data_IF_843711122679
#
_entry.id   IF_843711122679
#
_cell.length_a   1.000
_cell.length_b   1.000
_cell.length_c   1.000
_cell.angle_alpha   90.00
_cell.angle_beta   90.00
_cell.angle_gamma   90.00
#
_symmetry.space_group_name_H-M   'P 1'
#
loop_
_entity.id
_entity.type
_entity.pdbx_description
1 polymer ?
#
# COMPACT_ATOMS: atom_id res chain seq x y z
N UNK A 1 -27.72 -2.71 13.00
CA UNK A 1 -26.27 -3.05 13.58
C UNK A 1 -25.77 -3.81 12.77
N UNK A 2 -24.61 -3.94 11.95
CA UNK A 2 -23.58 -4.44 11.39
C UNK A 2 -23.13 -6.01 12.11
N UNK A 3 -23.23 -6.91 11.79
CA UNK A 3 -22.80 -8.08 12.66
C UNK A 3 -21.37 -7.68 12.84
N UNK A 4 -20.82 -8.52 14.12
CA UNK A 4 -19.21 -8.38 14.33
C UNK A 4 -18.15 -8.93 13.61
N UNK A 5 -18.29 -9.48 12.53
CA UNK A 5 -17.71 -9.67 10.95
C UNK A 5 -17.86 -8.50 10.49
N UNK A 6 -18.78 -7.92 10.12
CA UNK A 6 -19.09 -7.09 9.18
C UNK A 6 -18.04 -5.75 9.87
N UNK A 7 -17.94 -5.47 11.10
CA UNK A 7 -17.36 -4.23 12.23
C UNK A 7 -16.25 -4.85 11.96
N UNK A 8 -15.15 -5.68 11.97
CA UNK A 8 -14.24 -6.28 11.80
C UNK A 8 -13.39 -5.77 10.35
N UNK A 9 -13.97 -5.90 9.27
CA UNK A 9 -13.69 -5.95 8.11
C UNK A 9 -13.61 -4.63 7.54
N UNK A 10 -15.21 -4.10 8.31
CA UNK A 10 -14.88 -2.49 7.83
C UNK A 10 -13.60 -1.81 8.32
N UNK A 11 -13.25 -2.02 9.59
CA UNK A 11 -11.69 -1.74 9.99
C UNK A 11 -10.53 -2.26 9.39
N UNK A 12 -10.63 -3.36 8.07
CA UNK A 12 -9.66 -3.76 8.02
C UNK A 12 -9.47 -4.69 8.99
N UNK A 13 -9.58 -5.26 9.97
CA UNK A 13 -8.82 -6.78 10.71
C UNK A 13 -9.17 -7.86 10.54
N UNK A 14 -9.32 -8.41 9.46
CA UNK A 14 -10.24 -9.29 9.31
C UNK A 14 -9.24 -10.48 9.42
N UNK A 15 -7.56 -10.26 7.93
CA UNK A 15 -6.84 -10.71 7.60
C UNK A 15 -5.71 -10.21 7.55
N UNK A 16 -4.83 -9.95 8.39
CA UNK A 16 -3.62 -9.15 8.87
C UNK A 16 -3.04 -9.44 9.02
N UNK A 17 -1.66 -9.56 8.82
CA UNK A 17 -0.50 -9.75 9.42
C UNK A 17 0.75 -8.60 9.39
N UNK A 18 1.78 -8.87 9.95
CA UNK A 18 2.67 -7.83 10.23
C UNK A 18 4.11 -8.41 10.62
N UNK A 19 5.01 -7.96 10.46
CA UNK A 19 6.69 -8.41 11.21
C UNK A 19 6.64 -7.44 11.68
N UNK A 20 6.82 -7.68 13.15
CA UNK A 20 7.44 -6.25 14.35
C UNK A 20 8.84 -6.79 14.76
N UNK A 21 10.02 -5.75 15.03
CA UNK A 21 11.22 -6.35 15.64
C UNK A 21 11.16 -5.74 17.12
N UNK A 22 11.47 -6.98 17.87
CA UNK A 22 11.67 -6.35 19.33
C UNK A 22 12.96 -6.41 20.17
N UNK A 23 13.43 -6.49 20.88
CA UNK A 23 14.90 -6.80 21.72
C UNK A 23 15.17 -8.29 21.81
N UNK A 24 13.70 -9.11 21.98
CA UNK A 24 13.80 -10.12 21.77
C UNK A 24 13.69 -11.09 20.46
N UNK A 25 13.85 -10.20 19.53
CA UNK A 25 13.77 -11.03 17.89
C UNK A 25 12.83 -10.76 17.19
N UNK A 26 12.48 -11.52 16.00
CA UNK A 26 11.42 -10.81 15.00
C UNK A 26 10.09 -11.31 15.32
N UNK A 27 9.07 -11.05 15.40
CA UNK A 27 7.53 -11.90 15.28
C UNK A 27 6.88 -11.18 14.09
N UNK A 28 5.93 -12.19 13.69
CA UNK A 28 4.86 -12.22 13.28
C UNK A 28 3.75 -11.88 14.05
N UNK A 29 3.06 -10.84 13.88
CA UNK A 29 1.76 -10.98 14.42
C UNK A 29 0.85 -10.80 12.98
N UNK A 30 -0.41 -12.03 13.40
CA UNK A 30 -1.52 -12.12 12.29
C UNK A 30 -2.88 -12.14 13.04
N UNK A 31 -3.63 -12.04 12.06
CA UNK A 31 -5.59 -11.54 12.72
C UNK A 31 -6.48 -12.04 11.69
N UNK A 32 -7.29 -12.99 12.32
CA UNK A 32 -8.23 -13.42 11.40
C UNK A 32 -9.74 -13.93 12.29
N UNK A 33 -10.96 -13.95 11.39
CA UNK A 33 -11.63 -14.16 12.17
C UNK A 33 -12.27 -15.41 11.71
N UNK A 34 -12.63 -16.20 12.78
CA UNK A 34 -12.99 -17.80 12.61
C UNK A 34 -14.35 -17.98 13.81
N UNK A 35 -15.37 -17.45 12.83
CA UNK A 35 -17.00 -17.94 13.39
C UNK A 35 -17.19 -16.08 13.91
N UNK A 36 -17.64 -16.28 15.29
CA UNK A 36 -17.98 -15.33 15.81
C UNK A 36 -16.63 -14.57 16.79
N UNK A 37 -15.67 -14.90 16.37
CA UNK A 37 -14.05 -14.84 16.93
C UNK A 37 -12.95 -13.94 16.51
N UNK A 38 -12.38 -13.23 16.73
CA UNK A 38 -11.46 -12.85 16.56
C UNK A 38 -10.29 -13.05 17.04
N UNK A 39 -9.34 -13.84 16.48
CA UNK A 39 -8.13 -14.58 16.44
C UNK A 39 -7.21 -13.82 16.01
N UNK A 40 -5.97 -13.19 17.45
CA UNK A 40 -4.79 -12.63 17.38
C UNK A 40 -4.31 -13.45 17.42
N UNK A 41 -3.17 -13.71 17.12
CA UNK A 41 -1.67 -14.53 16.66
C UNK A 41 -0.65 -13.76 17.38
N UNK A 42 0.45 -14.39 17.92
CA UNK A 42 1.94 -13.85 18.04
C UNK A 42 2.86 -15.12 18.02
N UNK A 43 3.80 -15.08 16.78
CA UNK A 43 5.11 -16.32 16.08
C UNK A 43 6.33 -15.70 16.02
N UNK A 44 7.01 -16.32 16.99
CA UNK A 44 8.31 -16.04 16.84
C UNK A 44 8.93 -17.32 15.07
N UNK A 45 7.97 -17.92 14.81
CA UNK A 45 8.20 -18.31 13.71
C UNK A 45 8.64 -20.35 14.32
N UNK A 46 8.60 -20.89 15.71
CA UNK A 46 8.55 -21.80 16.11
C UNK A 46 7.35 -21.95 17.02
N UNK A 47 7.41 -20.80 18.12
CA UNK A 47 6.09 -20.96 19.13
C UNK A 47 4.82 -20.28 18.78
N UNK A 48 3.56 -20.23 19.05
CA UNK A 48 2.63 -19.49 19.04
C UNK A 48 1.88 -18.84 20.12
N UNK A 49 1.70 -17.73 20.38
CA UNK A 49 0.92 -17.42 21.47
C UNK A 49 -0.64 -16.85 20.43
N UNK A 50 -1.35 -16.93 21.32
CA UNK A 50 -2.82 -16.87 20.85
C UNK A 50 -3.75 -16.05 21.60
N UNK A 51 -4.61 -14.99 21.14
CA UNK A 51 -5.81 -15.02 22.45
C UNK A 51 -6.99 -14.55 20.56
N UNK A 52 -8.27 -15.57 21.63
CA UNK A 52 -9.33 -15.14 21.07
C UNK A 52 -10.81 -14.30 21.74
N UNK A 53 -10.92 -13.20 21.04
CA UNK A 53 -11.87 -12.51 21.60
C UNK A 53 -13.39 -12.43 20.89
N UNK A 54 -14.28 -13.12 21.12
CA UNK A 54 -16.06 -12.64 20.67
C UNK A 54 -15.93 -11.01 21.16
N UNK A 55 -17.32 -10.56 20.49
CA UNK A 55 -17.52 -9.21 20.89
C UNK A 55 -17.89 -8.53 22.30
N UNK A 56 -18.14 -9.01 23.59
CA UNK A 56 -18.24 -8.86 24.39
C UNK A 56 -17.10 -8.77 25.48
N UNK A 57 -15.99 -9.79 24.80
CA UNK A 57 -14.31 -9.40 25.52
C UNK A 57 -14.13 -8.55 24.94
N UNK A 58 -13.85 -8.05 23.46
CA UNK A 58 -13.62 -7.33 22.82
C UNK A 58 -14.07 -5.78 23.42
N UNK A 59 -15.34 -5.76 23.67
CA UNK A 59 -16.19 -4.28 24.46
C UNK A 59 -15.37 -4.71 25.84
N UNK A 60 -15.07 -5.42 26.78
CA UNK A 60 -14.55 -5.47 28.02
C UNK A 60 -13.03 -4.75 27.57
N UNK A 61 -12.20 -5.52 26.69
CA UNK A 61 -10.88 -4.83 26.22
C UNK A 61 -10.66 -3.06 25.83
N UNK A 62 -11.91 -2.75 25.67
CA UNK A 62 -12.14 -1.47 24.93
C UNK A 62 -12.29 -0.75 25.93
N UNK A 63 -12.93 -1.44 27.10
CA UNK A 63 -13.50 -0.42 28.30
C UNK A 63 -11.89 -0.28 28.94
N UNK A 64 -11.28 -1.39 29.55
CA UNK A 64 -9.93 -1.35 30.40
C UNK A 64 -9.15 -0.42 29.64
N UNK A 65 -9.07 -0.03 28.28
CA UNK A 65 -8.46 0.84 27.49
C UNK A 65 -9.06 2.45 27.34
N UNK A 66 -9.92 2.37 27.89
CA UNK A 66 -10.61 3.73 28.20
C UNK A 66 -11.61 4.47 27.00
N UNK A 67 -11.66 3.42 25.84
CA UNK A 67 -12.34 4.07 25.05
C UNK A 67 -13.58 4.57 24.57
N UNK A 68 -14.24 5.78 23.73
CA UNK A 68 -15.89 5.76 24.09
C UNK A 68 -16.56 5.34 23.02
N UNK A 69 -15.99 4.37 22.42
CA UNK A 69 -16.45 2.95 21.44
C UNK A 69 -15.86 2.02 20.92
N UNK A 70 -16.18 0.92 20.48
CA UNK A 70 -15.56 0.00 20.22
C UNK A 70 -15.07 0.36 18.51
N UNK A 71 -15.82 1.13 17.88
CA UNK A 71 -15.43 1.47 16.03
C UNK A 71 -13.96 2.19 16.89
N UNK A 72 -14.37 3.55 17.61
CA UNK A 72 -12.47 4.23 17.95
C UNK A 72 -11.55 3.09 18.01
N UNK A 73 -11.89 2.50 19.35
CA UNK A 73 -10.65 1.36 19.49
C UNK A 73 -10.34 0.45 18.54
N UNK A 74 -10.84 -0.02 17.51
CA UNK A 74 -11.12 -0.84 16.39
C UNK A 74 -10.21 0.24 15.26
N UNK A 75 -10.51 1.43 15.05
CA UNK A 75 -9.70 2.31 14.01
C UNK A 75 -8.11 2.31 14.82
N UNK A 76 -8.40 3.03 16.41
CA UNK A 76 -7.10 3.20 16.27
C UNK A 76 -5.84 1.67 16.43
N UNK A 77 -6.37 0.77 16.93
CA UNK A 77 -5.89 -0.48 16.43
C UNK A 77 -5.46 -0.61 14.91
N UNK A 78 -6.15 -0.16 14.14
CA UNK A 78 -5.77 -0.79 12.43
C UNK A 78 -4.83 -0.05 12.24
N UNK A 79 -5.38 1.24 12.44
CA UNK A 79 -4.41 2.75 12.45
C UNK A 79 -2.80 2.31 12.63
N UNK A 80 -2.63 2.20 13.64
CA UNK A 80 -1.13 1.47 14.84
C UNK A 80 -0.60 0.41 13.75
N UNK A 81 -1.94 -0.52 13.96
CA UNK A 81 -1.15 -1.88 13.16
C UNK A 81 -0.35 -1.07 11.56
N UNK A 82 -1.16 -0.79 10.97
CA UNK A 82 -0.84 -1.06 9.32
C UNK A 82 0.47 0.29 9.28
N UNK A 83 0.69 1.24 10.67
CA UNK A 83 1.82 2.04 10.16
C UNK A 83 3.06 1.05 11.03
N UNK A 84 2.58 -0.01 11.62
CA UNK A 84 3.75 -1.03 12.33
C UNK A 84 4.34 -0.48 13.57
N UNK A 85 3.33 0.25 13.81
CA UNK A 85 3.39 0.76 15.57
C UNK A 85 3.09 -0.28 16.60
N UNK A 86 3.77 -1.41 16.73
CA UNK A 86 3.72 -2.81 17.63
C UNK A 86 4.92 -3.05 18.05
N UNK A 87 5.06 -3.41 19.40
CA UNK A 87 6.19 -4.33 20.13
C UNK A 87 5.56 -5.58 20.82
N UNK A 88 6.31 -6.75 21.06
CA UNK A 88 6.06 -7.63 21.42
C UNK A 88 7.12 -7.98 22.31
N UNK A 89 6.64 -8.30 23.72
CA UNK A 89 7.23 -8.80 24.74
C UNK A 89 6.69 -9.81 25.37
N UNK A 90 7.64 -10.77 26.03
CA UNK A 90 7.19 -12.63 26.13
C UNK A 90 7.81 -12.39 27.07
N UNK A 91 7.25 -12.91 28.23
CA UNK A 91 7.51 -13.60 29.74
C UNK A 91 6.78 -15.37 29.78
N UNK A 92 7.52 -16.11 29.66
CA UNK A 92 6.87 -17.28 29.70
C UNK A 92 5.88 -17.56 29.20
N UNK A 93 4.75 -18.55 29.74
CA UNK A 93 3.75 -18.86 28.34
C UNK A 93 3.31 -17.45 27.80
N UNK A 94 2.94 -16.63 28.63
CA UNK A 94 2.29 -15.10 27.77
C UNK A 94 3.30 -14.30 27.18
N UNK A 95 2.31 -13.86 26.03
CA UNK A 95 3.06 -12.83 25.27
C UNK A 95 2.09 -11.80 25.28
N UNK A 96 2.52 -9.98 25.43
CA UNK A 96 2.00 -9.21 24.92
C UNK A 96 2.45 -8.68 24.31
N UNK A 97 1.48 -8.22 23.42
CA UNK A 97 1.41 -7.06 21.28
C UNK A 97 0.93 -5.63 22.69
N UNK A 98 1.92 -4.79 22.46
CA UNK A 98 1.31 -3.30 22.35
C UNK A 98 1.24 -2.52 20.96
N UNK A 99 -0.10 -2.12 20.94
CA UNK A 99 -0.49 -1.34 19.50
C UNK A 99 -0.20 -0.35 20.00
N UNK A 100 0.75 0.82 19.38
CA UNK A 100 0.81 1.93 19.49
C UNK A 100 2.02 2.65 19.68
N UNK A 101 1.98 3.71 19.90
CA UNK A 101 3.41 4.36 20.80
C UNK A 101 2.64 5.30 22.05
N UNK A 102 3.98 5.00 22.82
CA UNK A 102 4.14 5.31 24.58
C UNK A 102 2.62 5.35 24.76
N UNK A 103 2.21 5.98 25.99
CA UNK A 103 1.19 6.02 26.84
C UNK A 103 -0.48 6.02 26.14
N UNK A 104 -0.23 5.81 25.25
CA UNK A 104 -1.06 5.54 23.74
C UNK A 104 -1.33 4.44 23.32
N UNK A 105 -0.62 3.20 23.76
CA UNK A 105 -0.49 2.31 23.05
C UNK A 105 -1.15 1.24 23.33
N UNK A 106 -2.69 0.48 23.36
CA UNK A 106 -3.11 -0.92 23.38
C UNK A 106 -2.40 -1.83 23.48
N UNK A 107 -2.49 -2.61 24.99
CA UNK A 107 -2.18 -3.63 24.97
C UNK A 107 -3.24 -5.11 24.80
N UNK A 108 -2.63 -6.20 24.56
CA UNK A 108 -3.39 -7.19 24.39
C UNK A 108 -2.11 -8.67 24.96
N UNK A 109 -3.03 -9.03 25.36
CA UNK A 109 -2.13 -10.31 26.39
C UNK A 109 -2.60 -11.26 25.24
N UNK A 110 -1.99 -12.44 25.29
CA UNK A 110 -2.02 -13.35 24.36
C UNK A 110 -0.78 -14.93 25.05
N UNK A 111 -1.98 -16.29 25.15
CA UNK A 111 -0.94 -17.39 25.61
C UNK A 111 -0.89 -18.24 24.96
N UNK A 112 0.68 -18.56 24.96
CA UNK A 112 1.07 -20.09 24.68
C UNK A 112 0.08 -21.10 23.78
N UNK A 113 0.05 -21.37 22.91
CA UNK A 113 -0.74 -22.22 22.38
C UNK A 113 -0.51 -23.81 22.52
N UNK A 114 -1.13 -24.98 22.24
CA UNK A 114 -1.00 -26.23 22.60
C UNK A 114 0.15 -26.35 21.66
N UNK A 115 0.46 -27.44 22.21
CA UNK A 115 1.09 -28.18 21.07
C UNK A 115 0.52 -28.71 19.47
N UNK A 116 -1.23 -28.49 20.18
CA UNK A 116 -1.49 -29.34 18.58
C UNK A 116 -2.28 -28.19 17.60
N UNK A 117 -2.37 -26.64 18.73
CA UNK A 117 -2.85 -25.70 17.60
C UNK A 117 -1.50 -24.86 17.19
N UNK A 118 -0.60 -25.18 17.81
CA UNK A 118 1.04 -24.33 17.77
C UNK A 118 1.09 -25.06 16.05
N UNK A 119 1.25 -26.05 15.54
CA UNK A 119 1.42 -27.30 14.93
C UNK A 119 0.09 -26.73 13.43
N UNK A 120 -1.20 -26.40 13.63
CA UNK A 120 -1.94 -26.51 12.98
C UNK A 120 -1.60 -24.68 12.30
N UNK A 121 -1.42 -23.72 13.44
CA UNK A 121 -1.11 -22.14 13.43
C UNK A 121 0.18 -22.15 11.97
N UNK A 122 0.82 -22.96 12.38
CA UNK A 122 2.42 -22.59 11.49
C UNK A 122 2.06 -23.24 10.46
N UNK A 123 1.64 -23.93 10.27
CA UNK A 123 1.24 -24.62 9.16
C UNK A 123 0.39 -23.95 8.10
N UNK A 124 -1.11 -23.06 8.61
CA UNK A 124 -1.62 -22.31 8.37
C UNK A 124 -0.82 -21.35 7.34
N UNK A 125 -0.10 -20.67 8.68
CA UNK A 125 0.60 -19.46 8.18
C UNK A 125 1.53 -19.40 7.18
N UNK A 126 2.24 -20.96 6.95
CA UNK A 126 2.94 -20.99 6.03
C UNK A 126 2.73 -21.11 4.32
N UNK A 127 1.01 -21.93 4.86
CA UNK A 127 0.21 -21.94 3.15
C UNK A 127 -0.32 -20.62 2.61
N UNK A 128 -0.79 -19.84 4.13
CA UNK A 128 -1.42 -18.74 3.51
C UNK A 128 -0.21 -17.69 3.09
N UNK A 129 1.15 -17.48 3.84
CA UNK A 129 1.82 -16.69 3.02
C UNK A 129 2.49 -16.97 1.59
N UNK A 130 2.64 -18.66 1.30
CA UNK A 130 3.12 -18.76 0.16
C UNK A 130 2.36 -18.50 -0.95
N UNK A 131 0.53 -18.22 -0.54
CA UNK A 131 -0.45 -18.43 -1.39
C UNK A 131 -0.31 -16.99 -1.57
N UNK A 132 -0.17 -16.19 -0.41
CA UNK A 132 -0.65 -14.62 -0.57
C UNK A 132 0.80 -14.43 -1.75
N UNK A 133 2.21 -14.52 -1.60
CA UNK A 133 3.38 -14.49 -1.97
C UNK A 133 3.02 -14.80 -3.60
N UNK A 134 2.93 -15.79 -3.87
CA UNK A 134 2.29 -16.05 -5.43
C UNK A 134 1.01 -15.37 -5.81
N UNK A 135 0.13 -15.01 -5.70
CA UNK A 135 -1.00 -14.37 -5.64
C UNK A 135 -0.30 -12.76 -6.23
N UNK A 136 0.47 -11.90 -5.25
CA UNK A 136 0.90 -10.79 -5.39
C UNK A 136 1.97 -10.75 -6.83
N UNK A 137 2.71 -12.36 -6.75
CA UNK A 137 3.80 -11.88 -8.19
C UNK A 137 2.80 -12.13 -9.43
N UNK A 138 1.81 -12.95 -9.48
CA UNK A 138 0.97 -12.95 -10.61
C UNK A 138 0.12 -11.41 -10.81
N UNK A 139 0.16 -10.86 -9.41
CA UNK A 139 -0.97 -9.11 -9.64
C UNK A 139 0.39 -8.33 -10.06
N UNK A 140 1.60 -8.38 -9.74
CA UNK A 140 2.49 -7.80 -10.18
C UNK A 140 3.00 -7.64 -11.70
N UNK A 141 2.85 -8.73 -11.96
CA UNK A 141 3.38 -9.07 -13.79
C UNK A 141 1.95 -8.29 -14.33
N UNK A 142 0.68 -8.84 -14.04
CA UNK A 142 -0.50 -8.32 -14.52
C UNK A 142 -0.16 -6.82 -14.75
N UNK A 143 0.25 -6.10 -13.97
CA UNK A 143 0.35 -5.02 -13.86
C UNK A 143 1.48 -3.99 -14.20
N UNK A 144 2.50 -5.12 -14.44
CA UNK A 144 3.70 -4.80 -15.56
C UNK A 144 3.29 -4.45 -16.40
N UNK A 145 2.83 -5.60 -17.24
CA UNK A 145 2.55 -5.95 -18.82
C UNK A 145 1.06 -4.83 -19.11
N UNK A 146 0.43 -4.77 -17.94
CA UNK A 146 -0.66 -3.21 -18.34
C UNK A 146 0.48 -1.74 -18.55
N UNK A 147 1.29 -1.67 -17.61
CA UNK A 147 2.29 -0.50 -17.95
C UNK A 147 2.76 -0.64 -18.86
N UNK A 148 3.75 -1.44 -19.34
CA UNK A 148 4.31 -1.38 -20.53
C UNK A 148 3.29 -1.14 -21.99
N UNK A 149 2.49 -2.04 -21.89
CA UNK A 149 1.37 -1.63 -23.07
C UNK A 149 0.57 -0.47 -22.88
N UNK A 150 0.64 0.49 -22.33
CA UNK A 150 0.42 2.13 -22.33
C UNK A 150 1.41 2.99 -22.60
N UNK A 151 3.06 2.69 -22.20
CA UNK A 151 3.38 3.31 -22.60
C UNK A 151 4.12 2.97 -24.45
N UNK A 152 4.08 1.57 -24.69
CA UNK A 152 3.70 1.14 -25.97
C UNK A 152 2.78 2.40 -26.68
N UNK A 153 1.63 2.21 -26.18
CA UNK A 153 0.45 2.74 -26.66
C UNK A 153 0.74 4.77 -26.88
N UNK A 154 1.37 5.04 -25.68
CA UNK A 154 1.64 6.40 -25.56
C UNK A 154 3.15 6.89 -26.34
N UNK A 155 3.87 5.91 -26.66
CA UNK A 155 5.18 6.11 -27.52
C UNK A 155 4.71 6.15 -29.26
N UNK A 156 3.55 5.17 -29.40
CA UNK A 156 3.37 5.29 -30.67
C UNK A 156 1.91 6.41 -31.00
N UNK A 157 1.36 6.87 -30.14
CA UNK A 157 0.77 8.19 -30.18
C UNK A 157 2.00 9.63 -30.50
N UNK A 158 2.98 9.45 -29.86
CA UNK A 158 4.01 11.13 -30.27
C UNK A 158 4.35 10.82 -31.98
N UNK A 159 4.06 9.73 -32.50
CA UNK A 159 4.69 9.50 -33.75
C UNK A 159 3.02 10.01 -34.86
N UNK A 160 1.87 9.96 -34.42
CA UNK A 160 0.89 10.42 -35.01
C UNK A 160 0.44 12.25 -34.78
N UNK A 161 1.55 12.57 -35.70
CA UNK A 161 0.82 13.91 -36.09
C UNK A 161 -0.38 13.90 -37.07
N UNK A 162 -1.50 14.08 -36.76
CA UNK A 162 -2.80 14.83 -37.35
C UNK A 162 -4.21 14.45 -36.05
N UNK A 163 -4.57 15.36 -35.23
CA UNK A 163 -5.68 15.40 -34.76
C UNK A 163 -5.74 16.45 -34.22
N UNK A 164 -5.19 17.83 -34.16
CA UNK A 164 -5.81 18.91 -33.38
C UNK A 164 -6.73 19.55 -34.74
N UNK A 165 -8.10 19.35 -34.46
CA UNK A 165 -8.89 20.24 -35.13
C UNK A 165 -8.94 21.76 -35.07
N UNK A 166 -8.49 21.92 -36.01
CA UNK A 166 -8.63 23.73 -36.16
C UNK A 166 -9.21 24.24 -37.49
N UNK A 167 -10.83 24.42 -36.56
CA UNK A 167 -12.07 25.11 -36.41
C UNK A 167 -11.04 26.45 -36.55
N UNK A 168 -10.49 26.96 -38.04
CA UNK A 168 -10.77 28.19 -38.35
C UNK A 168 -10.13 28.40 -39.88
N UNK A 169 -10.14 28.78 -40.46
CA UNK A 169 -10.45 30.01 -41.66
C UNK A 169 -10.41 29.40 -43.23
N UNK A 170 -11.27 30.16 -43.88
CA UNK A 170 -11.56 30.35 -45.44
C UNK A 170 -10.81 29.98 -46.17
N UNK A 171 -10.53 29.64 -47.29
CA UNK A 171 -10.43 30.18 -48.65
C UNK A 171 -8.79 31.07 -48.47
N UNK A 172 -8.10 30.66 -49.47
CA UNK A 172 -6.48 31.39 -49.97
C UNK A 172 -5.93 30.57 -50.53
N UNK A 173 -5.30 31.68 -52.09
CA UNK A 173 -4.73 30.79 -52.90
C UNK A 173 -3.59 30.24 -52.83
N UNK A 174 -3.19 29.26 -54.41
CA UNK A 174 -2.28 29.05 -54.04
C UNK A 174 -0.93 28.87 -54.30
N UNK A 175 0.23 28.36 -53.55
CA UNK A 175 1.75 28.69 -54.04
C UNK A 175 2.28 27.51 -53.83
N UNK A 176 3.35 26.64 -54.72
CA UNK A 176 3.92 25.76 -54.01
C UNK A 176 4.99 25.93 -53.02
N UNK A 177 5.04 25.18 -52.24
CA UNK A 177 6.58 25.41 -51.50
C UNK A 177 7.63 25.32 -52.06
N UNK A 178 8.94 25.62 -51.73
CA UNK A 178 9.95 25.38 -51.97
C UNK A 178 10.88 24.75 -50.93
N UNK A 179 11.93 23.57 -51.09
CA UNK A 179 12.48 23.12 -49.94
C UNK A 179 13.35 23.91 -49.57
N UNK A 180 13.27 24.03 -47.80
CA UNK A 180 14.34 24.39 -46.88
C UNK A 180 15.35 24.02 -46.96
N UNK A 181 16.78 24.54 -46.48
CA UNK A 181 17.96 24.27 -46.74
C UNK A 181 18.11 23.96 -45.10
N UNK A 182 19.01 22.77 -45.12
CA UNK A 182 19.73 21.97 -43.58
C UNK A 182 20.22 23.02 -42.50
N UNK A 183 20.13 22.70 -41.48
CA UNK A 183 20.88 23.83 -40.47
C UNK A 183 20.21 24.90 -39.57
N UNK A 184 18.70 24.66 -39.09
CA UNK A 184 17.87 25.59 -38.58
C UNK A 184 17.18 24.34 -37.23
N UNK A 185 18.19 24.92 -36.51
CA UNK A 185 17.54 24.15 -35.13
C UNK A 185 16.56 24.38 -34.46
N UNK A 186 15.36 24.01 -34.24
CA UNK A 186 14.04 24.34 -33.38
C UNK A 186 13.99 24.28 -31.54
N UNK A 187 15.26 24.12 -31.69
CA UNK A 187 15.47 24.28 -29.77
C UNK A 187 16.49 25.18 -29.37
N UNK A 188 16.24 26.10 -29.39
CA UNK A 188 16.13 27.23 -28.40
C UNK A 188 14.94 28.33 -27.78
N UNK A 189 14.25 27.65 -26.30
CA UNK A 189 13.44 28.99 -26.50
C UNK A 189 13.86 29.88 -25.92
N UNK A 190 14.80 30.43 -25.66
CA UNK A 190 15.82 31.74 -25.20
C UNK A 190 16.35 32.64 -26.15
N UNK A 191 16.50 32.18 -27.77
CA UNK A 191 17.37 33.07 -28.22
C UNK A 191 16.67 34.32 -28.85
N UNK A 192 17.50 35.54 -28.39
CA UNK A 192 16.87 37.21 -28.65
C UNK A 192 17.14 37.12 -30.34
N UNK A 193 16.27 37.75 -30.75
CA UNK A 193 16.41 37.68 -32.09
C UNK A 193 17.75 38.51 -32.29
N UNK A 194 18.77 38.52 -33.12
CA UNK A 194 19.93 38.78 -33.54
C UNK A 194 19.40 39.78 -34.49
N UNK A 195 19.17 41.26 -34.63
CA UNK A 195 19.61 41.88 -35.95
C UNK A 195 20.58 41.69 -36.87
N UNK A 196 20.40 41.90 -38.15
CA UNK A 196 21.27 41.44 -39.33
C UNK A 196 22.26 43.19 -39.00
N UNK A 197 23.68 43.29 -39.11
CA UNK A 197 24.56 44.17 -39.28
C UNK A 197 24.52 44.89 -40.74
N UNK A 198 24.81 46.05 -40.62
CA UNK A 198 24.16 46.96 -41.98
C UNK A 198 26.12 47.00 -42.16
N UNK A 199 26.69 47.07 -42.97
CA UNK A 199 27.48 47.11 -43.65
C UNK A 199 28.14 48.43 -44.39
N UNK A 200 29.50 48.75 -43.32
CA UNK A 200 29.79 50.20 -43.52
C UNK A 200 30.45 50.36 -44.82
N UNK A 201 29.95 51.38 -45.61
CA UNK A 201 30.62 51.66 -47.24
C UNK A 201 31.74 52.63 -46.53
N UNK A 202 33.04 52.84 -47.55
CA UNK A 202 34.38 53.16 -47.42
C UNK A 202 34.20 54.06 -48.55
N UNK A 203 34.66 55.38 -48.67
CA UNK A 203 35.06 56.14 -49.86
C UNK A 203 36.27 56.12 -49.43
#
# INVERSE_FOLDING_TARGET
>A
MPGFRELLREHGLNEVYKVTESLAGRYLVFMRVTGDKWVLCVSNGCDVWKTELNKEELEAERDVADFKSLEEYLTRFSQSFQRGEMTVSCMGKKATLEVGLGISSLSLDLYEASAAERKEEIQTLLFFLASTAHSLEIELKKSKDMVEGLQHQIGKASNSNTAFVDLDKKRGSQTKAKPKQPGMSVINPSSKKRKAAQGVVFD
#
